data_IF_112168387017
#
_entry.id   IF_112168387017
#
_cell.length_a   1.000
_cell.length_b   1.000
_cell.length_c   1.000
_cell.angle_alpha   90.00
_cell.angle_beta   90.00
_cell.angle_gamma   90.00
#
_symmetry.space_group_name_H-M   'P 1'
#
loop_
_entity.id
_entity.type
_entity.pdbx_description
1 polymer ?
#
# COMPACT_ATOMS: atom_id res chain seq x y z
N UNK A 1 5.72 -4.52 -11.21
CA UNK A 1 5.95 -3.10 -11.49
C UNK A 1 7.16 -3.36 -11.86
N UNK A 2 8.08 -2.51 -13.13
CA UNK A 2 8.71 -2.59 -13.31
C UNK A 2 10.24 -1.45 -12.93
N UNK A 3 10.94 -1.52 -12.66
CA UNK A 3 12.15 -1.11 -11.91
C UNK A 3 13.13 -0.81 -13.40
N UNK A 4 13.03 0.21 -13.51
CA UNK A 4 13.93 0.84 -15.07
C UNK A 4 15.63 1.69 -14.24
N UNK A 5 16.31 1.03 -13.90
CA UNK A 5 17.82 2.11 -13.97
C UNK A 5 18.23 2.89 -14.95
N UNK A 6 19.29 3.58 -14.66
CA UNK A 6 19.78 4.94 -15.28
C UNK A 6 20.62 4.27 -16.29
N UNK A 7 20.54 3.24 -17.13
CA UNK A 7 21.14 2.35 -17.84
C UNK A 7 20.04 1.44 -18.76
N UNK A 8 18.47 2.14 -18.22
CA UNK A 8 17.64 0.81 -19.00
C UNK A 8 17.67 -0.40 -18.73
N UNK A 9 17.65 -1.04 -17.81
CA UNK A 9 17.84 -2.08 -17.57
C UNK A 9 16.31 -2.08 -16.49
N UNK A 10 15.30 -2.98 -17.09
CA UNK A 10 14.18 -3.24 -16.76
C UNK A 10 14.36 -4.32 -15.52
N UNK A 11 13.81 -4.27 -14.19
CA UNK A 11 14.19 -5.38 -13.17
C UNK A 11 12.23 -5.32 -12.68
N UNK A 12 11.65 -6.65 -13.10
CA UNK A 12 10.56 -6.62 -12.03
C UNK A 12 10.85 -6.53 -10.99
N UNK A 13 9.44 -5.81 -9.98
CA UNK A 13 10.01 -5.68 -8.55
C UNK A 13 8.38 -5.97 -7.99
N UNK A 14 8.26 -6.38 -6.66
CA UNK A 14 7.10 -6.37 -5.87
C UNK A 14 7.47 -5.78 -4.78
N UNK A 15 7.10 -4.68 -4.32
CA UNK A 15 7.08 -3.82 -3.31
C UNK A 15 6.03 -5.04 -1.69
N UNK A 16 7.01 -4.76 -0.54
CA UNK A 16 6.55 -5.32 0.14
C UNK A 16 6.64 -3.79 1.50
N UNK A 17 5.87 -3.54 2.29
CA UNK A 17 6.01 -2.81 4.05
C UNK A 17 5.98 -3.45 5.03
N UNK A 18 7.07 -3.95 5.03
CA UNK A 18 7.09 -4.94 6.41
C UNK A 18 7.43 -4.15 7.59
N UNK A 19 6.51 -4.52 8.54
CA UNK A 19 6.42 -3.81 9.79
C UNK A 19 7.41 -3.92 10.69
N UNK A 20 8.08 -3.33 11.64
CA UNK A 20 8.87 -3.10 12.68
C UNK A 20 8.14 -3.57 13.68
N UNK A 21 6.78 -3.98 14.10
CA UNK A 21 6.20 -4.49 15.09
C UNK A 21 5.08 -4.76 14.96
N UNK A 22 4.25 -5.92 15.35
CA UNK A 22 2.94 -6.71 15.04
C UNK A 22 2.62 -7.32 15.48
N UNK A 23 1.10 -7.48 16.34
CA UNK A 23 0.68 -8.82 16.87
C UNK A 23 -0.40 -9.09 15.99
N UNK A 24 -1.00 -10.49 16.11
CA UNK A 24 -1.61 -11.06 15.43
C UNK A 24 -2.30 -11.83 16.99
N UNK A 25 -3.78 -11.24 16.33
CA UNK A 25 -4.78 -12.11 17.28
C UNK A 25 -5.53 -13.24 17.14
N UNK A 26 -6.21 -14.39 17.96
CA UNK A 26 -6.37 -15.50 17.89
C UNK A 26 -8.06 -14.76 17.56
N UNK A 27 -9.03 -15.55 17.31
CA UNK A 27 -10.46 -14.99 17.40
C UNK A 27 -11.25 -14.75 17.98
N UNK A 28 -11.37 -15.73 19.66
CA UNK A 28 -11.46 -15.46 20.26
C UNK A 28 -10.91 -13.44 21.02
N UNK A 29 -10.01 -13.35 20.85
CA UNK A 29 -9.28 -11.95 21.42
C UNK A 29 -9.73 -10.97 20.66
N UNK A 30 -10.25 -11.03 19.06
CA UNK A 30 -10.46 -10.29 18.32
C UNK A 30 -12.13 -9.93 18.30
N UNK A 31 -13.03 -10.89 18.55
CA UNK A 31 -13.83 -10.61 19.35
C UNK A 31 -14.59 -10.14 20.27
N UNK A 32 -13.46 -9.99 21.28
CA UNK A 32 -13.37 -9.00 22.33
C UNK A 32 -13.37 -7.39 22.28
N UNK A 33 -12.59 -7.13 21.15
CA UNK A 33 -12.11 -5.70 20.77
C UNK A 33 -13.11 -5.15 20.06
N UNK A 34 -13.86 -4.04 20.76
CA UNK A 34 -14.45 -2.97 20.03
C UNK A 34 -14.69 -2.82 18.39
N UNK A 35 -15.63 -2.87 17.81
CA UNK A 35 -15.50 -2.42 16.28
C UNK A 35 -14.14 -0.96 15.65
N UNK A 36 -14.45 -0.14 16.56
CA UNK A 36 -13.30 1.24 16.28
C UNK A 36 -11.95 0.50 17.05
N UNK A 37 -11.73 -0.45 17.22
CA UNK A 37 -10.47 -0.87 17.88
C UNK A 37 -9.14 -0.91 17.50
N UNK A 38 -9.01 -1.05 15.84
CA UNK A 38 -7.70 -0.50 14.95
C UNK A 38 -7.55 1.01 14.92
N UNK A 39 -8.38 1.90 15.07
CA UNK A 39 -8.20 3.22 15.12
C UNK A 39 -8.11 3.77 16.48
N UNK A 40 -8.70 3.34 17.39
CA UNK A 40 -8.34 3.75 18.93
C UNK A 40 -6.48 3.22 19.43
N UNK A 41 -6.64 1.95 18.83
CA UNK A 41 -5.17 1.27 18.65
C UNK A 41 -4.16 2.24 18.04
N UNK A 42 -4.30 2.38 16.59
CA UNK A 42 -3.72 3.41 15.97
C UNK A 42 -3.17 4.75 17.01
N UNK A 43 -4.13 5.53 17.43
CA UNK A 43 -3.39 6.91 18.04
C UNK A 43 -2.97 6.43 19.55
N UNK A 44 -3.52 5.39 20.13
CA UNK A 44 -2.82 4.83 21.44
C UNK A 44 -1.19 4.34 21.50
N UNK A 45 -0.91 3.53 19.97
CA UNK A 45 0.47 3.81 19.61
C UNK A 45 1.17 4.38 19.06
N UNK A 46 0.65 5.67 18.30
CA UNK A 46 1.24 7.28 17.96
C UNK A 46 1.41 8.12 18.75
N UNK A 47 0.73 8.12 20.12
CA UNK A 47 1.44 8.86 20.86
C UNK A 47 1.83 7.76 22.45
N UNK A 48 2.54 6.78 22.12
CA UNK A 48 3.82 6.10 22.82
C UNK A 48 5.13 6.12 21.40
N UNK A 49 5.16 6.64 20.46
CA UNK A 49 6.02 6.71 19.59
C UNK A 49 5.83 6.87 18.16
N UNK A 50 6.61 7.20 17.19
CA UNK A 50 6.65 7.11 15.61
C UNK A 50 6.29 5.53 15.21
N UNK A 51 5.24 4.65 14.73
CA UNK A 51 5.20 3.55 13.80
C UNK A 51 6.11 3.51 12.72
N UNK A 52 7.20 2.58 12.65
CA UNK A 52 8.17 2.23 11.78
C UNK A 52 7.89 1.42 10.79
N UNK A 53 8.08 1.28 9.76
CA UNK A 53 7.66 0.08 8.47
C UNK A 53 9.32 -0.08 7.27
N UNK A 54 9.20 -0.89 7.03
CA UNK A 54 10.39 -1.28 6.10
C UNK A 54 9.62 -1.64 4.85
N UNK A 55 10.59 -0.31 3.91
CA UNK A 55 10.21 -0.73 2.09
C UNK A 55 11.24 -1.13 1.58
N UNK A 56 10.79 -2.56 1.17
CA UNK A 56 11.39 -3.33 0.31
C UNK A 56 11.15 -3.57 -1.29
N UNK A 57 12.06 -4.34 -1.87
CA UNK A 57 11.53 -4.53 -3.28
C UNK A 57 12.41 -6.20 -3.52
N UNK A 58 10.92 -7.11 -3.10
CA UNK A 58 11.58 -8.44 -3.78
C UNK A 58 11.62 -8.28 -5.69
N UNK A 59 12.66 -8.57 -5.69
CA UNK A 59 13.33 -8.64 -7.47
C UNK A 59 13.04 -10.00 -7.43
N UNK A 60 12.52 -9.76 -8.95
CA UNK A 60 11.68 -11.45 -9.69
C UNK A 60 13.36 -12.21 -10.27
N UNK A 61 13.33 -13.40 -10.85
CA UNK A 61 14.01 -14.22 -10.97
C UNK A 61 13.42 -14.47 -12.43
N UNK A 62 14.13 -15.06 -13.55
CA UNK A 62 13.61 -14.94 -14.92
C UNK A 62 12.50 -16.15 -15.12
N UNK A 63 12.04 -17.22 -14.00
CA UNK A 63 11.32 -18.15 -14.29
C UNK A 63 9.89 -17.55 -13.39
N UNK A 64 9.72 -15.95 -12.70
CA UNK A 64 8.68 -15.45 -12.24
C UNK A 64 7.83 -14.69 -13.19
N UNK A 65 6.87 -15.26 -12.37
CA UNK A 65 5.56 -14.68 -13.04
C UNK A 65 5.21 -13.34 -12.59
N UNK A 66 5.06 -12.20 -14.00
CA UNK A 66 4.93 -10.62 -13.45
C UNK A 66 3.90 -10.43 -13.68
N UNK A 67 2.84 -10.67 -14.83
CA UNK A 67 1.53 -10.69 -15.04
C UNK A 67 0.19 -11.13 -14.76
N UNK A 68 0.66 -12.00 -13.60
CA UNK A 68 -0.35 -12.32 -12.73
C UNK A 68 0.01 -12.59 -11.56
N UNK A 69 -1.13 -11.27 -10.80
CA UNK A 69 -0.85 -11.51 -9.15
C UNK A 69 -1.28 -12.49 -8.40
N UNK A 70 -2.04 -13.80 -9.01
CA UNK A 70 -1.98 -14.51 -8.19
C UNK A 70 -0.72 -16.01 -7.85
N UNK A 71 -0.03 -15.60 -8.74
CA UNK A 71 1.21 -16.23 -8.58
C UNK A 71 2.26 -15.90 -7.35
N UNK A 72 2.52 -16.41 -6.20
CA UNK A 72 3.08 -15.86 -5.48
C UNK A 72 4.42 -16.03 -5.93
N UNK A 73 5.89 -15.37 -5.94
CA UNK A 73 7.06 -15.63 -6.28
C UNK A 73 7.60 -16.19 -4.53
N UNK A 74 8.86 -17.25 -5.00
CA UNK A 74 9.30 -18.04 -3.72
C UNK A 74 9.74 -16.39 -2.57
N UNK A 75 10.02 -17.13 -1.45
CA UNK A 75 9.98 -16.35 -0.09
C UNK A 75 11.46 -16.22 0.05
N UNK A 76 12.45 -17.10 -1.04
CA UNK A 76 13.67 -16.57 -1.11
C UNK A 76 14.11 -15.82 -1.73
N UNK A 77 13.29 -14.88 -2.86
CA UNK A 77 14.06 -14.31 -3.69
C UNK A 77 14.59 -12.90 -2.81
N UNK A 78 15.76 -12.28 -3.79
CA UNK A 78 16.01 -11.02 -2.81
C UNK A 78 15.78 -10.23 -2.58
N UNK A 79 15.79 -9.76 -1.21
CA UNK A 79 14.71 -8.39 -0.97
C UNK A 79 16.13 -7.11 -0.94
N UNK A 80 15.41 -6.21 -1.65
CA UNK A 80 16.64 -5.10 -1.41
C UNK A 80 15.48 -4.04 -0.56
N UNK A 81 16.32 -3.58 0.90
CA UNK A 81 15.65 -2.36 1.51
C UNK A 81 15.89 -0.85 0.88
N UNK A 82 14.61 -0.25 0.31
CA UNK A 82 14.49 0.89 -0.49
C UNK A 82 14.91 1.88 0.88
N UNK A 83 13.93 1.63 1.54
CA UNK A 83 13.89 2.79 2.75
C UNK A 83 13.28 2.30 4.30
N UNK A 84 12.81 3.21 4.84
CA UNK A 84 11.94 3.32 5.98
C UNK A 84 10.89 4.66 6.36
N UNK A 85 9.43 3.96 6.17
CA UNK A 85 8.46 4.77 5.77
C UNK A 85 8.33 4.63 7.84
N UNK A 86 8.19 5.97 8.00
CA UNK A 86 7.62 6.35 9.67
C UNK A 86 6.42 7.60 9.54
N UNK A 87 5.18 6.63 10.19
CA UNK A 87 4.01 7.15 10.78
C UNK A 87 4.32 7.87 12.21
N UNK A 88 4.33 9.08 12.38
CA UNK A 88 4.45 9.76 13.07
C UNK A 88 3.15 10.89 14.22
N UNK A 89 2.51 11.33 13.10
CA UNK A 89 1.11 11.87 13.30
C UNK A 89 -0.18 11.64 12.14
N UNK A 90 -1.44 11.68 12.81
CA UNK A 90 -2.53 11.37 12.16
C UNK A 90 -3.55 11.99 12.35
N UNK A 91 -4.44 12.96 11.12
CA UNK A 91 -5.14 13.74 11.04
C UNK A 91 -6.40 13.21 12.34
N UNK A 92 -6.85 13.56 13.06
CA UNK A 92 -8.19 13.52 13.55
C UNK A 92 -9.37 12.88 13.09
N UNK A 93 -9.72 11.77 13.46
CA UNK A 93 -10.77 11.01 12.08
C UNK A 93 -12.25 12.11 11.26
N UNK A 94 -12.34 12.98 12.23
CA UNK A 94 -13.31 14.31 11.90
C UNK A 94 -13.09 15.07 11.24
N UNK A 95 -12.05 14.74 11.20
CA UNK A 95 -10.82 15.95 9.62
C UNK A 95 -10.54 15.25 8.82
N UNK A 96 -10.20 14.14 8.75
CA UNK A 96 -9.57 12.98 7.74
C UNK A 96 -10.88 12.83 6.63
N UNK A 97 -11.84 12.26 7.09
CA UNK A 97 -13.21 12.13 6.34
C UNK A 97 -13.13 13.04 5.31
N UNK A 98 -13.12 14.95 5.02
CA UNK A 98 -13.22 15.66 4.15
C UNK A 98 -12.45 15.11 3.02
N UNK A 99 -11.10 15.02 3.47
CA UNK A 99 -9.85 14.53 3.03
C UNK A 99 -9.69 13.26 2.11
N UNK A 100 -10.26 11.99 3.00
CA UNK A 100 -10.26 10.80 2.23
C UNK A 100 -11.78 10.90 1.12
N UNK A 101 -12.55 11.73 0.85
CA UNK A 101 -13.48 11.91 -0.09
C UNK A 101 -13.38 12.18 -1.24
N UNK A 102 -11.58 13.06 -1.29
CA UNK A 102 -11.03 13.87 -2.43
C UNK A 102 -9.81 12.79 -2.91
N UNK A 103 -9.08 11.99 -1.63
CA UNK A 103 -7.79 11.42 -2.06
C UNK A 103 -8.40 10.35 -3.04
N UNK A 104 -7.30 10.23 -4.23
CA UNK A 104 -7.20 9.08 -5.39
C UNK A 104 -6.18 8.78 -4.95
N UNK A 105 -5.52 6.95 -4.64
CA UNK A 105 -4.96 6.43 -4.55
C UNK A 105 -4.84 5.79 -6.16
N UNK A 106 -4.02 6.24 -7.02
CA UNK A 106 -3.50 5.23 -8.51
C UNK A 106 -3.07 4.46 -8.14
N UNK A 107 -3.32 2.94 -8.71
CA UNK A 107 -2.29 1.44 -8.19
C UNK A 107 -1.33 1.87 -9.27
N UNK A 108 -1.31 2.86 -10.36
CA UNK A 108 0.07 2.87 -11.66
C UNK A 108 0.68 4.31 -11.01
N UNK A 109 2.14 3.61 -10.90
CA UNK A 109 2.79 4.95 -10.27
C UNK A 109 3.04 5.43 -11.58
N UNK A 110 3.37 7.07 -11.36
CA UNK A 110 3.54 7.62 -12.93
C UNK A 110 4.92 8.80 -12.44
N UNK A 111 5.97 7.80 -11.65
CA UNK A 111 7.12 8.46 -11.27
C UNK A 111 7.98 7.73 -12.48
N UNK A 112 9.18 8.54 -12.84
CA UNK A 112 9.86 8.09 -13.68
C UNK A 112 11.21 6.94 -12.98
N UNK A 113 11.24 5.59 -13.52
CA UNK A 113 12.04 4.30 -13.07
C UNK A 113 11.24 3.79 -12.78
N UNK A 114 9.31 4.12 -12.91
CA UNK A 114 9.14 2.66 -11.93
C UNK A 114 7.95 2.76 -13.16
N UNK A 115 7.75 1.48 -13.67
CA UNK A 115 6.84 1.29 -14.83
C UNK A 115 5.52 0.14 -14.48
N UNK A 116 4.24 0.15 -14.54
CA UNK A 116 3.24 -0.84 -14.67
C UNK A 116 3.66 -2.62 -15.43
N UNK A 117 3.44 -3.34 -14.87
CA UNK A 117 4.09 -4.43 -15.13
C UNK A 117 2.54 -5.02 -16.48
N UNK A 118 2.62 -6.00 -17.17
CA UNK A 118 1.82 -6.19 -17.95
C UNK A 118 0.14 -7.01 -17.01
N UNK A 119 0.50 -6.74 -15.87
CA UNK A 119 -0.84 -7.37 -15.37
C UNK A 119 -2.23 -6.49 -15.47
N UNK A 120 -2.87 -7.74 -16.08
CA UNK A 120 -4.10 -6.51 -16.05
C UNK A 120 -5.08 -5.72 -15.59
N UNK A 121 -4.61 -6.59 -13.90
CA UNK A 121 -5.66 -5.73 -12.57
C UNK A 121 -4.81 -4.35 -12.33
N UNK A 122 -3.99 -4.11 -12.97
CA UNK A 122 -3.01 -3.01 -12.68
C UNK A 122 -4.08 -1.62 -13.30
N UNK A 123 -4.25 -1.65 -15.12
CA UNK A 123 -5.30 -0.72 -15.73
C UNK A 123 -6.55 -0.97 -15.02
N UNK A 124 -7.06 -1.63 -15.04
CA UNK A 124 -8.38 -2.21 -14.28
C UNK A 124 -8.94 -1.75 -13.25
N UNK A 125 -7.71 -1.88 -11.82
CA UNK A 125 -7.70 -1.18 -11.20
C UNK A 125 -7.64 0.93 -11.06
N UNK A 126 -7.09 0.79 -11.46
CA UNK A 126 -6.70 2.57 -11.58
C UNK A 126 -7.89 2.99 -12.91
N UNK A 127 -8.77 2.28 -13.30
CA UNK A 127 -9.59 3.11 -13.92
C UNK A 127 -10.98 3.20 -12.84
N UNK A 128 -10.75 1.35 -11.79
CA UNK A 128 -11.72 2.10 -10.84
C UNK A 128 -11.60 3.01 -9.84
N UNK A 129 -10.25 3.26 -9.29
CA UNK A 129 -9.81 4.19 -8.42
C UNK A 129 -10.74 5.28 -9.03
N UNK A 130 -10.23 5.53 -10.47
CA UNK A 130 -10.51 7.30 -10.74
C UNK A 130 -12.05 7.74 -10.92
N UNK A 131 -12.79 6.28 -11.42
CA UNK A 131 -14.12 6.39 -11.31
C UNK A 131 -14.63 6.37 -10.18
N UNK A 132 -14.41 6.04 -8.72
CA UNK A 132 -14.59 5.94 -7.46
C UNK A 132 -14.26 7.49 -6.86
N UNK A 133 -13.28 7.81 -7.06
CA UNK A 133 -12.57 9.05 -6.81
C UNK A 133 -13.51 10.06 -7.42
N UNK A 134 -14.04 10.38 -8.68
CA UNK A 134 -14.79 11.19 -9.55
C UNK A 134 -16.47 10.76 -8.47
N UNK A 135 -16.90 9.67 -8.29
CA UNK A 135 -18.25 9.73 -7.63
C UNK A 135 -18.19 10.39 -6.14
N UNK A 136 -16.97 9.88 -5.70
CA UNK A 136 -17.22 10.57 -4.15
C UNK A 136 -17.08 12.09 -4.03
N UNK A 137 -16.02 12.34 -5.11
CA UNK A 137 -16.35 13.90 -4.97
C UNK A 137 -17.30 14.71 -5.73
N UNK A 138 -17.85 14.22 -6.14
CA UNK A 138 -19.56 14.54 -6.72
C UNK A 138 -20.74 14.40 -5.52
N UNK A 139 -20.42 13.42 -4.83
CA UNK A 139 -21.27 13.58 -4.10
C UNK A 139 -21.22 14.14 -2.46
N UNK A 140 -20.20 14.47 -2.59
CA UNK A 140 -19.58 15.68 -1.31
C UNK A 140 -20.01 17.25 -2.07
N UNK A 141 -20.58 17.82 -3.09
CA UNK A 141 -20.72 18.94 -3.71
C UNK A 141 -22.37 19.03 -3.64
N UNK A 142 -23.20 18.33 -3.13
CA UNK A 142 -24.45 17.87 -3.07
C UNK A 142 -25.05 17.99 -1.69
N UNK A 143 -24.01 18.08 -0.45
CA UNK A 143 -24.03 17.84 0.59
C UNK A 143 -23.85 19.16 1.40
#
# INVERSE_FOLDING_TARGET
>A
MVSIDCWWHETFVRYQILPGRYKIFDEEKAEEKSESYLAEALEQRLASGPLIFKLVAQIAEDEDVADDAKKLWPEERKLVELGTIKLDTIEPLEESLKDEQKIIFDPITHVYGIEPSDDPLLDMGAAIYLLSGRIRRAASTEA
#
